data_IF_859269460794
#
_entry.id   IF_859269460794
#
_cell.length_a   1.000
_cell.length_b   1.000
_cell.length_c   1.000
_cell.angle_alpha   90.00
_cell.angle_beta   90.00
_cell.angle_gamma   90.00
#
_symmetry.space_group_name_H-M   'P 1'
#
loop_
_entity.id
_entity.type
_entity.pdbx_description
1 polymer ?
#
# COMPACT_ATOMS: atom_id res chain seq x y z
N UNK A 1 4.70 -26.92 5.70
CA UNK A 1 5.82 -26.68 7.19
C UNK A 1 6.72 -28.07 7.59
N UNK A 2 7.37 -27.72 7.07
CA UNK A 2 8.75 -28.51 7.67
C UNK A 2 9.78 -28.02 8.36
N UNK A 3 9.55 -26.47 8.14
CA UNK A 3 11.29 -25.42 8.70
C UNK A 3 10.96 -25.71 10.05
N UNK A 4 9.90 -25.90 11.45
CA UNK A 4 10.32 -25.47 12.76
C UNK A 4 11.48 -25.44 13.42
N UNK A 5 12.67 -26.27 12.38
CA UNK A 5 13.51 -26.55 12.82
C UNK A 5 14.41 -24.60 12.91
N UNK A 6 13.98 -24.16 11.95
CA UNK A 6 14.87 -22.78 11.94
C UNK A 6 15.10 -21.80 13.07
N UNK A 7 14.36 -22.09 13.80
CA UNK A 7 13.95 -21.56 15.19
C UNK A 7 15.79 -22.43 16.13
N UNK A 8 16.45 -23.12 16.11
CA UNK A 8 17.39 -23.75 16.42
C UNK A 8 18.88 -22.86 16.07
N UNK A 9 18.86 -22.57 14.84
CA UNK A 9 19.79 -21.60 14.46
C UNK A 9 19.37 -19.78 14.24
N UNK A 10 17.97 -19.92 14.39
CA UNK A 10 17.79 -18.18 14.69
C UNK A 10 17.09 -17.93 15.70
N UNK A 11 16.99 -17.20 16.77
CA UNK A 11 16.65 -16.78 18.25
C UNK A 11 15.03 -16.60 17.85
N UNK A 12 13.85 -16.81 17.93
CA UNK A 12 12.87 -16.36 18.07
C UNK A 12 12.48 -14.70 18.01
N UNK A 13 12.82 -14.81 19.50
CA UNK A 13 12.75 -13.20 19.66
C UNK A 13 13.33 -12.18 18.91
N UNK A 14 14.35 -12.37 18.35
CA UNK A 14 14.58 -11.55 17.06
C UNK A 14 14.18 -12.08 15.88
N UNK A 15 14.30 -12.87 15.40
CA UNK A 15 13.83 -13.49 14.25
C UNK A 15 12.01 -13.21 13.98
N UNK A 16 11.31 -13.49 14.76
CA UNK A 16 9.85 -12.61 14.56
C UNK A 16 9.28 -11.91 14.41
N UNK A 17 9.93 -10.39 15.27
CA UNK A 17 10.00 -9.47 15.26
C UNK A 17 10.27 -8.77 13.85
N UNK A 18 11.81 -9.61 13.52
CA UNK A 18 12.41 -8.68 12.32
C UNK A 18 11.59 -9.12 11.00
N UNK A 19 11.09 -10.44 11.10
CA UNK A 19 10.18 -11.15 10.08
C UNK A 19 8.53 -10.01 9.78
N UNK A 20 8.27 -10.40 10.80
CA UNK A 20 6.81 -8.96 11.01
C UNK A 20 6.87 -7.88 10.63
N UNK A 21 8.42 -7.41 10.98
CA UNK A 21 8.67 -5.97 10.36
C UNK A 21 8.78 -5.97 9.07
N UNK A 22 9.97 -7.05 8.35
CA UNK A 22 10.16 -6.47 7.26
C UNK A 22 8.81 -6.62 6.27
N UNK A 23 7.84 -7.86 6.73
CA UNK A 23 6.67 -7.63 5.91
C UNK A 23 5.61 -6.80 5.99
N UNK A 24 5.71 -6.02 6.95
CA UNK A 24 4.90 -4.92 7.49
C UNK A 24 5.57 -3.39 6.49
N UNK A 25 7.04 -3.35 6.25
CA UNK A 25 7.50 -2.43 5.63
C UNK A 25 7.27 -2.60 3.98
N UNK A 26 7.29 -4.20 3.13
CA UNK A 26 6.98 -4.47 1.99
C UNK A 26 5.80 -3.92 1.84
N UNK A 27 4.85 -4.08 2.75
CA UNK A 27 3.33 -4.34 2.24
C UNK A 27 3.18 -2.85 2.16
N UNK A 28 3.89 -1.99 3.03
CA UNK A 28 3.88 -0.36 2.58
C UNK A 28 4.51 0.20 1.69
N UNK A 29 5.78 -0.54 1.38
CA UNK A 29 6.38 0.46 0.21
C UNK A 29 5.44 -0.13 -1.31
N UNK A 30 4.26 -1.41 -1.56
CA UNK A 30 3.65 -1.99 -2.33
C UNK A 30 2.88 -0.54 -2.54
N UNK A 31 1.86 -0.27 -1.38
CA UNK A 31 0.98 0.37 -1.80
C UNK A 31 1.42 1.95 -1.96
N UNK A 32 2.36 2.48 -1.50
CA UNK A 32 2.59 3.22 -1.64
C UNK A 32 3.16 3.60 -3.20
N UNK A 33 3.89 2.46 -3.57
CA UNK A 33 4.69 2.86 -4.96
C UNK A 33 2.74 2.82 -5.97
N UNK A 34 1.90 2.08 -5.27
CA UNK A 34 0.76 2.04 -6.23
C UNK A 34 0.28 3.45 -6.02
N UNK A 35 0.06 4.06 -4.90
CA UNK A 35 -0.59 5.50 -4.79
C UNK A 35 -0.09 6.30 -5.95
N UNK A 36 1.07 6.34 -5.92
CA UNK A 36 2.11 7.46 -6.15
C UNK A 36 2.01 6.80 -8.02
N UNK A 37 2.53 5.89 -8.33
CA UNK A 37 2.75 5.74 -9.59
C UNK A 37 1.16 4.95 -10.38
N UNK A 38 0.25 5.11 -10.09
CA UNK A 38 -1.17 5.02 -10.38
C UNK A 38 -2.18 5.75 -10.29
N UNK A 39 -2.98 6.42 -11.32
CA UNK A 39 -3.68 6.91 -11.53
C UNK A 39 -4.92 6.72 -11.42
N UNK A 40 -5.34 5.34 -10.75
CA UNK A 40 -7.08 5.20 -10.76
C UNK A 40 -6.69 4.57 -9.34
N UNK A 41 -5.78 4.64 -8.31
CA UNK A 41 -5.97 4.74 -6.60
C UNK A 41 -6.18 6.19 -6.16
N UNK A 42 -5.73 6.74 -6.47
CA UNK A 42 -5.84 8.50 -5.69
C UNK A 42 -7.33 9.04 -6.78
N UNK A 43 -8.26 8.51 -7.70
CA UNK A 43 -9.56 8.80 -8.20
C UNK A 43 -10.28 7.75 -7.27
N UNK A 44 -9.80 6.34 -6.91
CA UNK A 44 -10.99 5.63 -6.07
C UNK A 44 -10.69 6.73 -4.66
N UNK A 45 -9.97 6.90 -3.74
CA UNK A 45 -9.88 7.61 -3.17
C UNK A 45 -10.39 9.29 -2.73
N UNK A 46 -10.61 9.90 -4.04
CA UNK A 46 -11.18 10.92 -3.83
C UNK A 46 -12.78 11.04 -4.14
N UNK A 47 -13.00 9.65 -4.06
CA UNK A 47 -14.74 9.23 -4.43
C UNK A 47 -15.05 10.12 -5.11
N UNK A 48 -16.64 10.50 -4.66
CA UNK A 48 -17.47 11.03 -5.89
C UNK A 48 -16.47 12.44 -6.48
N UNK A 49 -15.84 13.14 -5.73
CA UNK A 49 -15.26 14.70 -5.72
C UNK A 49 -15.11 14.98 -7.15
N UNK A 50 -14.06 13.84 -8.11
CA UNK A 50 -14.18 14.34 -9.18
C UNK A 50 -15.59 14.19 -9.77
N UNK A 51 -16.31 14.17 -9.31
CA UNK A 51 -17.48 14.00 -10.63
C UNK A 51 -18.32 15.34 -9.74
N UNK A 52 -17.97 15.96 -9.00
CA UNK A 52 -18.44 17.66 -8.87
C UNK A 52 -17.63 18.43 -9.18
N UNK A 53 -16.16 18.32 -9.31
CA UNK A 53 -15.99 19.33 -10.21
C UNK A 53 -15.69 19.42 -11.74
N UNK A 54 -16.42 18.49 -12.57
CA UNK A 54 -16.78 18.80 -13.90
C UNK A 54 -16.94 20.47 -14.35
N UNK A 55 -16.14 21.33 -15.12
CA UNK A 55 -16.18 22.13 -14.84
C UNK A 55 -17.42 22.89 -15.68
N UNK A 56 -17.92 23.74 -14.72
CA UNK A 56 -19.51 24.90 -15.42
C UNK A 56 -18.35 25.99 -15.69
N UNK A 57 -17.78 25.43 -17.39
CA UNK A 57 -16.95 26.18 -18.45
C UNK A 57 -17.04 26.02 -19.49
N UNK A 58 -18.30 26.18 -20.34
CA UNK A 58 -19.01 26.31 -21.45
C UNK A 58 -19.99 26.80 -21.84
N UNK A 59 -19.89 27.84 -21.32
CA UNK A 59 -21.61 28.26 -21.62
C UNK A 59 -21.50 30.16 -21.69
N UNK A 60 -20.64 30.49 -22.62
CA UNK A 60 -20.59 32.10 -23.26
C UNK A 60 -19.55 32.35 -24.01
N UNK A 61 -20.20 31.99 -25.39
CA UNK A 61 -19.70 32.41 -26.67
C UNK A 61 -20.75 32.03 -28.36
#
# INVERSE_FOLDING_TARGET
>A
MNNAKMWLVVKPTVGVPLFLAAVAVSSFAVHYMIVTNTTWLGKYYNGSAAAVEAPVEVAAS
#
